data_IF_693880863576
#
_entry.id   IF_693880863576
#
_cell.length_a   1.000
_cell.length_b   1.000
_cell.length_c   1.000
_cell.angle_alpha   90.00
_cell.angle_beta   90.00
_cell.angle_gamma   90.00
#
_symmetry.space_group_name_H-M   'P 1'
#
loop_
_entity.id
_entity.type
_entity.pdbx_description
1 polymer ?
#
# COMPACT_ATOMS: atom_id res chain seq x y z
N UNK A 1 -11.62 -29.38 32.54
CA UNK A 1 -10.67 -29.14 32.13
C UNK A 1 -9.48 -29.42 30.70
N UNK A 2 -10.34 -30.45 30.15
CA UNK A 2 -10.62 -30.69 28.68
C UNK A 2 -11.18 -30.32 27.44
N UNK A 3 -12.10 -29.63 28.40
CA UNK A 3 -12.93 -28.68 26.94
C UNK A 3 -12.59 -27.38 26.95
N UNK A 4 -11.66 -26.86 28.12
CA UNK A 4 -10.94 -25.68 28.12
C UNK A 4 -9.60 -25.55 27.34
N UNK A 5 -9.18 -26.90 27.62
CA UNK A 5 -7.95 -27.46 26.49
C UNK A 5 -8.13 -27.39 24.91
N UNK A 6 -9.06 -27.89 24.88
CA UNK A 6 -9.56 -28.27 23.30
C UNK A 6 -10.05 -27.12 22.90
N UNK A 7 -10.49 -26.13 23.54
CA UNK A 7 -11.26 -24.73 23.28
C UNK A 7 -9.77 -23.84 22.69
N UNK A 8 -8.89 -23.89 23.71
CA UNK A 8 -7.62 -23.21 23.57
C UNK A 8 -6.87 -23.85 22.14
N UNK A 9 -7.20 -24.83 21.98
CA UNK A 9 -6.22 -25.82 20.96
C UNK A 9 -6.95 -25.15 19.44
N UNK A 10 -8.51 -25.45 19.77
CA UNK A 10 -9.22 -24.75 18.45
C UNK A 10 -9.07 -23.27 18.27
N UNK A 11 -9.23 -22.35 19.42
CA UNK A 11 -8.51 -21.18 19.35
C UNK A 11 -7.22 -20.99 18.23
N UNK A 12 -6.32 -21.66 19.44
CA UNK A 12 -4.91 -21.56 18.75
C UNK A 12 -4.60 -22.06 16.95
N UNK A 13 -5.76 -23.00 16.52
CA UNK A 13 -5.57 -23.33 15.20
C UNK A 13 -5.94 -22.39 14.34
N UNK A 14 -7.27 -21.77 14.91
CA UNK A 14 -8.11 -20.69 14.29
C UNK A 14 -7.48 -19.49 14.17
N UNK A 15 -6.60 -19.19 15.08
CA UNK A 15 -5.17 -18.20 14.89
C UNK A 15 -4.54 -18.42 14.33
N UNK A 16 -4.06 -19.48 14.00
CA UNK A 16 -2.87 -20.24 12.90
C UNK A 16 -3.41 -19.95 11.75
N UNK A 17 -4.47 -20.38 11.58
CA UNK A 17 -5.31 -20.05 9.91
C UNK A 17 -5.86 -18.27 9.58
N UNK A 18 -6.20 -17.69 10.58
CA UNK A 18 -6.14 -16.35 10.10
C UNK A 18 -4.97 -15.70 9.62
N UNK A 19 -3.64 -15.86 10.31
CA UNK A 19 -2.68 -15.90 10.61
C UNK A 19 -1.81 -16.33 8.98
N UNK A 20 -2.61 -17.11 8.85
CA UNK A 20 -1.87 -17.90 7.06
C UNK A 20 -2.65 -17.18 6.38
N UNK A 21 -4.38 -16.55 6.38
CA UNK A 21 -4.60 -15.98 5.28
C UNK A 21 -6.13 -16.65 5.11
N UNK A 22 -6.22 -17.80 5.90
CA UNK A 22 -7.51 -18.72 5.50
C UNK A 22 -8.62 -18.13 5.89
N UNK A 23 -9.61 -17.46 5.06
CA UNK A 23 -10.88 -17.24 5.78
C UNK A 23 -11.95 -18.26 6.33
N UNK A 24 -12.16 -18.04 7.80
CA UNK A 24 -12.44 -18.74 8.52
C UNK A 24 -14.25 -19.18 7.85
N UNK A 25 -14.62 -18.58 6.87
CA UNK A 25 -15.37 -19.24 6.20
C UNK A 25 -15.97 -20.50 5.42
N UNK A 26 -16.25 -21.33 6.47
CA UNK A 26 -16.77 -22.45 6.11
C UNK A 26 -16.62 -23.31 4.76
N UNK A 27 -16.02 -22.65 3.75
CA UNK A 27 -15.69 -23.64 2.52
C UNK A 27 -14.24 -23.77 2.06
N UNK A 28 -14.61 -25.38 2.16
CA UNK A 28 -12.79 -26.32 2.47
C UNK A 28 -12.16 -25.89 2.08
N UNK A 29 -11.29 -25.47 2.38
CA UNK A 29 -9.68 -24.43 2.26
C UNK A 29 -9.40 -25.81 1.31
N UNK A 30 -8.60 -25.47 0.13
CA UNK A 30 -7.47 -26.07 -0.90
C UNK A 30 -6.58 -25.65 0.01
N UNK A 31 -5.72 -26.92 0.60
CA UNK A 31 -4.46 -26.12 1.10
C UNK A 31 -3.39 -25.64 -0.14
N UNK A 32 -3.01 -24.49 0.44
CA UNK A 32 -2.25 -23.53 -0.34
C UNK A 32 -0.89 -24.43 -0.44
N UNK A 33 -0.80 -25.21 -2.00
CA UNK A 33 1.12 -25.72 -2.44
C UNK A 33 1.64 -24.55 -2.25
N UNK A 34 2.60 -24.23 -1.14
CA UNK A 34 3.53 -23.35 -0.86
C UNK A 34 4.20 -24.15 -2.02
N UNK A 35 5.64 -23.23 -3.16
CA UNK A 35 6.55 -23.18 -3.49
C UNK A 35 7.66 -23.72 -1.76
N UNK A 36 8.45 -24.91 -2.07
CA UNK A 36 9.68 -24.86 -1.38
C UNK A 36 10.65 -24.00 -1.94
N UNK A 37 11.23 -22.94 -1.05
CA UNK A 37 12.04 -22.28 -1.59
C UNK A 37 13.36 -22.19 -1.01
N UNK A 38 14.71 -22.76 -1.13
CA UNK A 38 15.32 -23.45 -0.60
C UNK A 38 16.81 -22.25 -0.52
N UNK A 39 16.32 -20.87 0.09
CA UNK A 39 17.28 -19.97 0.49
C UNK A 39 17.65 -19.84 1.57
N UNK A 40 19.08 -19.01 1.67
CA UNK A 40 19.60 -19.43 3.57
C UNK A 40 19.25 -17.58 3.53
N UNK A 41 18.89 -17.17 4.28
CA UNK A 41 18.99 -15.66 4.67
C UNK A 41 20.56 -15.23 5.48
N UNK A 42 21.49 -14.71 4.76
CA UNK A 42 22.42 -14.03 5.26
C UNK A 42 22.23 -12.95 5.55
N UNK A 43 21.08 -12.01 5.55
CA UNK A 43 21.11 -10.62 5.72
C UNK A 43 21.57 -10.63 7.41
N UNK A 44 21.49 -9.35 7.78
CA UNK A 44 21.79 -8.69 9.22
C UNK A 44 21.21 -7.60 9.44
N UNK A 45 20.56 -7.49 10.50
CA UNK A 45 19.64 -6.13 10.74
C UNK A 45 18.23 -6.29 10.43
N UNK A 46 18.09 -4.67 10.26
CA UNK A 46 16.36 -4.74 9.40
C UNK A 46 16.20 -5.32 7.94
N UNK A 47 17.82 -4.99 6.94
CA UNK A 47 17.58 -5.65 5.75
C UNK A 47 16.96 -7.56 5.88
N UNK A 48 17.09 -7.81 7.28
CA UNK A 48 16.80 -9.48 7.03
C UNK A 48 15.10 -9.61 6.98
N UNK A 49 14.45 -8.31 7.29
CA UNK A 49 12.61 -7.83 7.38
C UNK A 49 12.71 -8.35 5.74
N UNK A 50 12.93 -7.59 5.17
CA UNK A 50 13.05 -7.53 3.52
C UNK A 50 13.24 -8.73 3.18
N UNK A 51 14.46 -9.64 3.35
CA UNK A 51 14.81 -11.04 2.92
C UNK A 51 13.34 -11.82 3.20
N UNK A 52 12.67 -11.71 4.30
CA UNK A 52 11.95 -12.80 5.01
C UNK A 52 11.35 -12.69 3.80
N UNK A 53 10.06 -11.12 3.62
CA UNK A 53 9.03 -10.48 3.09
C UNK A 53 9.17 -11.56 1.32
N UNK A 54 10.46 -10.91 0.90
CA UNK A 54 11.15 -11.29 -0.54
C UNK A 54 10.47 -13.17 -0.63
N UNK A 55 11.26 -13.70 0.45
CA UNK A 55 11.10 -15.51 0.16
C UNK A 55 9.29 -15.70 0.81
N UNK A 56 9.03 -14.91 1.49
CA UNK A 56 6.82 -14.85 1.39
C UNK A 56 6.80 -14.77 0.16
N UNK A 57 6.85 -13.62 -0.58
CA UNK A 57 6.58 -13.52 -2.14
C UNK A 57 6.84 -14.47 -2.73
N UNK A 58 8.20 -15.07 -3.06
CA UNK A 58 8.69 -16.14 -3.52
C UNK A 58 8.11 -17.48 -3.37
N UNK A 59 7.57 -17.58 -2.27
CA UNK A 59 6.81 -18.89 -1.91
C UNK A 59 5.06 -18.60 -2.73
N UNK A 60 4.65 -17.70 -2.95
CA UNK A 60 3.27 -17.41 -3.47
C UNK A 60 3.35 -17.84 -4.72
N UNK A 61 2.00 -18.45 -5.33
CA UNK A 61 2.10 -18.97 -7.23
C UNK A 61 2.30 -17.57 -8.04
N UNK A 62 1.96 -16.44 -7.94
CA UNK A 62 2.48 -15.19 -8.37
C UNK A 62 2.94 -14.05 -8.01
N UNK A 63 3.82 -14.30 -7.13
CA UNK A 63 4.71 -13.77 -6.56
C UNK A 63 4.40 -12.60 -6.40
N UNK A 64 4.57 -11.22 -6.95
CA UNK A 64 3.94 -10.03 -6.76
C UNK A 64 2.36 -9.61 -6.79
N UNK A 65 2.08 -10.82 -7.94
CA UNK A 65 0.55 -10.52 -7.77
C UNK A 65 -0.10 -10.95 -7.53
N UNK A 66 -1.19 -10.10 -6.55
CA UNK A 66 -2.59 -10.10 -6.06
C UNK A 66 -3.73 -10.27 -6.37
N UNK A 67 -4.67 -11.18 -5.86
CA UNK A 67 -6.23 -10.89 -6.07
C UNK A 67 -6.76 -9.48 -6.37
N UNK A 68 -5.93 -8.99 -5.53
CA UNK A 68 -6.34 -7.27 -5.20
C UNK A 68 -5.41 -6.65 -6.76
N UNK A 69 -4.15 -6.55 -7.09
CA UNK A 69 -3.70 -6.62 -7.89
C UNK A 69 -4.98 -6.59 -9.50
N UNK A 70 -5.69 -8.08 -9.32
CA UNK A 70 -6.34 -7.87 -10.61
C UNK A 70 -7.73 -7.40 -10.64
N UNK A 71 -7.77 -7.35 -9.24
CA UNK A 71 -9.25 -6.33 -9.46
C UNK A 71 -9.09 -5.11 -9.50
N UNK A 72 -8.04 -4.63 -9.08
CA UNK A 72 -7.40 -3.00 -9.32
C UNK A 72 -7.50 -3.14 -11.19
N UNK A 73 -7.00 -4.06 -11.60
CA UNK A 73 -6.47 -3.47 -12.93
C UNK A 73 -7.88 -4.05 -13.55
N UNK A 74 -8.88 -4.20 -13.61
CA UNK A 74 -10.17 -4.60 -14.05
C UNK A 74 -10.62 -3.41 -13.71
N UNK A 75 -11.22 -2.61 -12.17
CA UNK A 75 -11.61 -1.79 -12.04
C UNK A 75 -11.02 -0.35 -13.13
N UNK A 76 -9.07 -0.40 -13.26
CA UNK A 76 -8.82 0.57 -14.32
C UNK A 76 -8.95 0.27 -15.52
N UNK A 77 -9.52 -1.02 -15.93
CA UNK A 77 -9.81 -0.96 -17.61
C UNK A 77 -11.25 -0.48 -18.09
N UNK A 78 -12.60 -0.70 -16.74
CA UNK A 78 -13.35 0.01 -16.37
C UNK A 78 -13.69 1.31 -16.92
N UNK A 79 -12.65 1.78 -16.27
CA UNK A 79 -12.64 3.51 -15.86
C UNK A 79 -11.95 3.92 -17.11
N UNK A 80 -11.33 3.33 -17.59
CA UNK A 80 -10.63 3.85 -18.90
C UNK A 80 -11.42 3.43 -19.95
N UNK A 81 -12.27 2.68 -19.87
CA UNK A 81 -13.56 2.70 -20.93
C UNK A 81 -14.51 3.63 -20.99
N UNK A 82 -15.04 4.04 -19.95
CA UNK A 82 -16.49 4.99 -19.34
C UNK A 82 -16.09 6.10 -19.43
N UNK A 83 -14.48 6.30 -19.25
CA UNK A 83 -14.22 8.15 -19.38
C UNK A 83 -13.30 7.99 -20.76
N UNK A 84 -13.50 7.20 -21.85
CA UNK A 84 -12.62 7.52 -22.84
C UNK A 84 -13.07 8.60 -23.59
N UNK A 85 -14.21 8.81 -24.07
CA UNK A 85 -14.67 9.54 -24.91
C UNK A 85 -14.40 11.15 -24.17
N UNK A 86 -15.14 11.38 -22.94
CA UNK A 86 -14.67 12.54 -22.05
C UNK A 86 -12.94 13.05 -21.68
N UNK A 87 -11.75 12.02 -21.90
CA UNK A 87 -10.96 12.42 -21.82
C UNK A 87 -10.04 12.75 -22.74
N UNK A 88 -10.51 11.65 -24.14
CA UNK A 88 -10.20 11.94 -25.87
C UNK A 88 -10.69 13.46 -26.43
N UNK A 89 -11.83 13.81 -26.29
CA UNK A 89 -12.64 14.82 -26.56
C UNK A 89 -12.30 16.27 -25.72
N UNK A 90 -12.03 16.13 -24.50
CA UNK A 90 -11.63 17.65 -23.76
C UNK A 90 -10.50 17.69 -24.20
N UNK A 91 -9.17 17.14 -24.57
CA UNK A 91 -7.97 16.97 -25.27
C UNK A 91 -6.94 17.05 -23.77
N UNK A 92 -7.39 16.48 -22.59
CA UNK A 92 -6.79 16.71 -21.29
C UNK A 92 -6.74 15.05 -20.49
N UNK A 93 -6.51 14.62 -21.07
CA UNK A 93 -6.22 12.51 -20.94
C UNK A 93 -5.45 12.67 -20.05
N UNK A 94 -4.18 13.70 -19.80
CA UNK A 94 -3.53 13.35 -19.20
C UNK A 94 -4.13 13.48 -17.18
N UNK A 95 -4.52 14.35 -17.15
CA UNK A 95 -5.55 15.15 -15.40
C UNK A 95 -6.50 13.74 -15.32
N UNK A 96 -6.80 13.13 -16.65
CA UNK A 96 -8.17 12.27 -15.98
C UNK A 96 -7.44 11.01 -16.04
N UNK A 97 -6.02 10.67 -16.61
CA UNK A 97 -5.30 9.46 -15.68
C UNK A 97 -4.69 9.36 -14.81
N UNK A 98 -4.54 11.11 -14.33
CA UNK A 98 -3.74 11.70 -12.64
C UNK A 98 -5.27 11.34 -11.92
N UNK A 99 -6.37 11.91 -12.71
CA UNK A 99 -7.78 11.58 -11.37
C UNK A 99 -7.98 10.03 -10.89
N UNK A 100 -7.74 8.79 -12.01
CA UNK A 100 -8.02 7.49 -12.26
C UNK A 100 -7.08 6.84 -11.37
N UNK A 101 -5.18 7.43 -11.12
CA UNK A 101 -4.51 7.23 -9.98
C UNK A 101 -4.89 7.53 -8.42
N UNK A 102 -5.62 8.84 -8.48
CA UNK A 102 -6.04 9.23 -7.27
C UNK A 102 -7.10 8.03 -6.29
N UNK A 103 -8.34 8.31 -7.61
CA UNK A 103 -9.41 7.35 -6.75
C UNK A 103 -8.95 5.76 -6.70
N UNK A 104 -8.16 4.94 -7.89
CA UNK A 104 -7.59 3.93 -7.17
C UNK A 104 -6.76 3.78 -5.70
N UNK A 105 -6.28 5.35 -5.84
CA UNK A 105 -5.43 4.85 -4.44
C UNK A 105 -6.14 4.96 -3.17
N UNK A 106 -7.74 6.05 -3.48
CA UNK A 106 -8.25 5.51 -2.46
C UNK A 106 -9.28 4.12 -2.00
N UNK A 107 -9.76 3.28 -3.29
CA UNK A 107 -10.62 1.71 -3.44
C UNK A 107 -9.39 1.20 -2.84
N UNK A 108 -7.86 1.13 -3.04
CA UNK A 108 -6.84 0.16 -2.39
C UNK A 108 -6.34 0.63 -0.67
N UNK A 109 -7.34 1.65 -0.92
CA UNK A 109 -6.93 2.16 0.95
C UNK A 109 -7.01 1.18 1.72
N UNK A 110 -8.01 -0.03 1.36
CA UNK A 110 -8.78 -0.98 2.23
C UNK A 110 -7.97 -1.98 1.96
N UNK A 111 -7.27 -2.58 1.34
CA UNK A 111 -6.52 -3.70 1.36
C UNK A 111 -5.12 -3.58 2.03
N UNK A 112 -5.19 -4.23 2.73
CA UNK A 112 -3.91 -4.97 3.95
C UNK A 112 -3.31 -5.87 3.61
N UNK A 113 -1.51 -4.79 3.01
CA UNK A 113 -0.80 -5.16 2.91
C UNK A 113 0.17 -6.61 3.87
N UNK A 114 1.10 -7.22 3.15
CA UNK A 114 1.90 -8.10 3.90
C UNK A 114 2.47 -7.47 5.40
N UNK A 115 3.00 -6.77 4.86
CA UNK A 115 4.03 -5.66 5.59
C UNK A 115 3.55 -5.65 7.41
N UNK A 116 1.47 -5.22 7.35
CA UNK A 116 0.92 -5.39 8.87
C UNK A 116 1.16 -6.46 9.15
N UNK A 117 1.35 -7.76 9.13
CA UNK A 117 1.71 -9.15 9.83
C UNK A 117 3.42 -8.80 10.48
N UNK A 118 4.00 -8.25 9.69
CA UNK A 118 5.24 -7.96 10.07
C UNK A 118 5.57 -6.95 11.02
N UNK A 119 4.53 -5.97 11.31
CA UNK A 119 4.63 -4.74 12.31
C UNK A 119 3.76 -5.78 13.98
N UNK A 120 2.72 -6.65 13.84
CA UNK A 120 2.75 -7.36 14.64
C UNK A 120 3.24 -8.60 14.95
N UNK A 121 4.93 -8.32 14.13
CA UNK A 121 5.70 -9.40 14.85
C UNK A 121 7.03 -8.65 15.94
N UNK A 122 6.90 -9.69 17.45
CA UNK A 122 7.46 -9.11 18.05
C UNK A 122 9.54 -8.55 18.06
N UNK A 123 9.58 -10.02 17.09
CA UNK A 123 11.06 -9.91 16.79
C UNK A 123 11.44 -8.83 16.06
N UNK A 124 10.30 -8.17 15.17
CA UNK A 124 10.87 -6.85 14.28
C UNK A 124 11.62 -5.62 15.48
N UNK A 125 11.11 -5.72 16.47
CA UNK A 125 11.15 -4.55 17.55
C UNK A 125 12.73 -5.27 18.52
N UNK A 126 12.81 -6.25 18.63
CA UNK A 126 14.51 -7.00 18.73
C UNK A 126 15.32 -6.74 17.76
N UNK A 127 15.16 -6.39 16.77
CA UNK A 127 16.60 -5.92 15.76
C UNK A 127 16.83 -4.72 16.06
N UNK A 128 18.83 -4.35 16.36
CA UNK A 128 19.42 -3.47 16.78
C UNK A 128 19.35 -2.37 15.65
N UNK A 129 18.59 -1.91 15.51
CA UNK A 129 18.36 -0.95 14.45
C UNK A 129 17.45 -0.28 14.59
N UNK A 130 17.67 1.49 13.89
CA UNK A 130 17.30 2.46 13.52
C UNK A 130 15.56 2.42 13.48
N UNK A 131 14.74 2.66 14.14
CA UNK A 131 12.75 2.42 13.69
C UNK A 131 12.83 2.75 12.49
N UNK A 132 13.15 3.93 11.90
CA UNK A 132 13.70 4.41 10.82
C UNK A 132 14.35 3.31 9.66
N UNK A 133 15.01 2.63 9.76
CA UNK A 133 15.31 1.56 8.54
C UNK A 133 14.90 0.59 9.12
N UNK A 134 14.16 0.11 10.18
CA UNK A 134 12.94 -1.26 10.48
C UNK A 134 11.85 -1.13 9.62
N UNK A 135 11.18 0.13 9.77
CA UNK A 135 10.03 0.63 9.20
C UNK A 135 10.56 0.66 7.38
N UNK A 136 11.09 1.26 7.01
CA UNK A 136 11.69 1.16 5.51
C UNK A 136 12.20 -0.41 4.87
N UNK A 137 13.00 -0.71 5.61
CA UNK A 137 12.70 -2.74 4.80
C UNK A 137 11.46 -3.00 5.46
N UNK A 138 10.35 -2.87 6.37
CA UNK A 138 9.53 -3.34 6.37
C UNK A 138 8.24 -3.23 5.59
N UNK A 139 8.22 -1.68 4.32
CA UNK A 139 7.63 -1.60 3.56
C UNK A 139 8.22 -1.49 2.41
N UNK A 140 9.39 -2.03 2.02
CA UNK A 140 10.01 -2.12 0.63
C UNK A 140 9.66 -2.69 0.00
N UNK A 141 9.14 -4.01 0.31
CA UNK A 141 8.33 -4.79 -0.78
C UNK A 141 7.21 -4.10 -1.27
N UNK A 142 6.22 -3.37 -0.54
CA UNK A 142 5.52 -2.53 -0.65
C UNK A 142 5.55 -1.52 -1.65
N UNK A 143 6.14 -0.91 -1.74
CA UNK A 143 6.98 0.59 -2.56
C UNK A 143 7.34 -0.69 -4.20
N UNK A 144 7.92 -1.67 -3.89
CA UNK A 144 8.14 -2.33 -5.35
C UNK A 144 6.92 -2.84 -5.73
N UNK A 145 5.88 -3.14 -5.45
CA UNK A 145 4.85 -3.59 -5.45
C UNK A 145 4.02 -2.67 -6.16
N UNK A 146 4.03 -0.94 -5.60
CA UNK A 146 3.38 -0.18 -5.79
C UNK A 146 3.83 0.21 -7.31
N UNK A 147 5.03 0.43 -7.98
CA UNK A 147 5.49 0.68 -8.46
C UNK A 147 5.01 -0.16 -9.51
N UNK A 148 4.96 -1.49 -9.81
CA UNK A 148 4.95 -2.52 -10.66
C UNK A 148 3.14 -2.43 -11.07
N UNK A 149 2.18 -2.17 -9.76
CA UNK A 149 0.71 -1.98 -10.22
C UNK A 149 0.37 -0.62 -10.53
N UNK A 150 1.31 0.43 -10.38
CA UNK A 150 1.76 1.34 -11.16
C UNK A 150 2.02 1.97 -12.92
N UNK A 151 2.83 0.73 -13.19
CA UNK A 151 2.93 0.47 -14.29
C UNK A 151 1.88 -0.13 -15.28
N UNK A 152 1.31 -1.50 -14.27
CA UNK A 152 0.36 -2.37 -15.21
C UNK A 152 -1.05 -1.29 -15.52
N UNK A 153 -1.39 -0.55 -14.72
CA UNK A 153 -2.53 0.49 -14.51
C UNK A 153 -2.14 1.79 -15.78
N UNK A 154 -1.37 2.45 -15.08
CA UNK A 154 -0.74 3.57 -16.05
C UNK A 154 -0.11 3.72 -17.48
N UNK A 155 0.31 2.12 -18.16
CA UNK A 155 0.87 2.06 -19.27
C UNK A 155 -0.44 1.58 -20.41
N UNK A 156 -0.83 0.55 -19.94
CA UNK A 156 -2.36 0.43 -21.07
C UNK A 156 -3.27 1.65 -20.81
N UNK A 157 -3.79 2.42 -19.92
CA UNK A 157 -4.68 3.48 -19.96
C UNK A 157 -4.03 4.58 -20.51
N UNK A 158 -2.85 5.07 -20.67
CA UNK A 158 -1.87 6.01 -21.19
C UNK A 158 -1.63 5.77 -22.70
N UNK A 159 -1.81 4.56 -23.30
CA UNK A 159 -1.63 4.07 -24.48
C UNK A 159 -2.85 4.16 -25.56
N UNK A 160 -4.09 3.87 -24.22
CA UNK A 160 -5.20 3.74 -24.71
C UNK A 160 -6.09 5.71 -25.02
N UNK A 161 -5.42 6.34 -24.13
CA UNK A 161 -5.68 7.62 -24.34
C UNK A 161 -5.26 8.61 -24.96
N UNK A 162 -3.70 7.93 -25.57
CA UNK A 162 -2.59 8.66 -26.13
C UNK A 162 -1.81 9.79 -25.57
N UNK A 163 -1.75 10.04 -23.91
CA UNK A 163 -1.32 10.68 -22.88
C UNK A 163 0.29 10.65 -23.72
N UNK A 164 0.82 11.84 -23.79
CA UNK A 164 2.11 11.88 -23.71
C UNK A 164 3.03 11.03 -22.61
N UNK A 165 4.27 10.31 -22.76
CA UNK A 165 4.88 9.36 -22.07
C UNK A 165 5.20 9.74 -21.07
N UNK A 166 5.82 11.07 -21.04
CA UNK A 166 6.07 11.71 -19.94
C UNK A 166 5.06 11.78 -19.14
N UNK A 167 3.67 12.11 -19.30
CA UNK A 167 2.73 12.36 -18.25
C UNK A 167 2.54 11.13 -17.34
N UNK A 168 2.61 9.66 -18.24
CA UNK A 168 2.37 7.85 -17.89
C UNK A 168 3.88 8.18 -16.56
N UNK A 169 4.92 8.54 -16.86
CA UNK A 169 5.52 8.17 -15.81
C UNK A 169 5.54 9.04 -14.71
N UNK A 170 5.64 10.61 -14.87
CA UNK A 170 4.91 11.30 -13.68
C UNK A 170 3.28 10.38 -13.08
N UNK A 171 2.82 10.18 -13.84
CA UNK A 171 1.72 9.40 -13.05
C UNK A 171 1.86 7.97 -12.05
N UNK A 172 2.97 7.21 -12.66
CA UNK A 172 3.28 5.95 -11.80
C UNK A 172 4.11 6.25 -10.88
N UNK A 173 4.98 7.18 -10.96
CA UNK A 173 5.83 7.87 -9.60
C UNK A 173 4.68 8.34 -8.58
N UNK A 174 3.65 9.19 -8.80
CA UNK A 174 3.15 9.84 -8.61
C UNK A 174 1.90 8.93 -7.29
N UNK A 175 1.77 7.54 -8.52
CA UNK A 175 0.96 6.60 -7.82
C UNK A 175 1.94 5.24 -6.69
N UNK A 176 3.23 5.54 -6.66
CA UNK A 176 3.71 4.83 -5.86
C UNK A 176 4.06 5.45 -4.92
N UNK A 177 4.39 6.92 -5.21
CA UNK A 177 4.35 7.99 -3.68
C UNK A 177 3.03 8.01 -3.04
N UNK A 178 1.72 7.97 -3.45
CA UNK A 178 0.41 7.49 -2.95
C UNK A 178 0.08 6.46 -2.07
N UNK A 179 0.75 5.58 -2.84
CA UNK A 179 0.75 4.08 -2.12
C UNK A 179 1.61 3.90 -0.89
N UNK A 180 3.29 4.93 -0.84
CA UNK A 180 3.76 4.81 0.23
C UNK A 180 3.11 5.89 1.46
N UNK A 181 2.35 6.53 1.25
CA UNK A 181 2.00 8.17 2.05
C UNK A 181 0.85 6.56 2.74
N UNK A 182 -0.27 6.10 2.13
CA UNK A 182 -0.72 5.01 2.73
C UNK A 182 -0.34 4.38 3.72
N UNK A 183 1.18 3.56 3.65
CA UNK A 183 1.54 3.01 4.40
C UNK A 183 1.86 3.70 5.62
N UNK A 184 2.18 5.00 5.47
CA UNK A 184 2.78 5.58 6.64
C UNK A 184 1.64 6.03 7.69
N UNK A 185 0.66 6.27 6.88
CA UNK A 185 -0.72 6.88 7.17
C UNK A 185 -1.30 6.19 8.30
N UNK A 186 -0.69 4.50 7.80
CA UNK A 186 -1.74 3.17 8.33
C UNK A 186 -1.30 3.10 9.82
N UNK A 187 0.57 3.25 9.78
CA UNK A 187 1.23 3.29 11.01
C UNK A 187 0.95 4.63 12.33
N UNK A 188 0.97 5.46 11.49
CA UNK A 188 0.56 6.78 12.54
C UNK A 188 -1.07 6.41 12.63
N UNK A 189 -2.23 5.93 12.61
CA UNK A 189 -3.25 5.44 12.77
C UNK A 189 -3.45 4.75 13.66
N UNK A 190 -2.44 3.26 14.01
CA UNK A 190 -2.38 2.59 14.58
C UNK A 190 -1.77 2.79 16.07
N UNK A 191 -0.91 3.85 15.73
CA UNK A 191 0.16 4.30 16.91
C UNK A 191 -1.31 5.26 17.63
N UNK A 192 -1.87 6.24 16.92
CA UNK A 192 -2.54 6.91 17.64
C UNK A 192 -4.03 6.45 18.01
N UNK A 193 -4.53 5.84 17.71
CA UNK A 193 -5.78 5.28 17.66
C UNK A 193 -6.01 4.00 18.54
N UNK A 194 -4.68 3.47 18.77
CA UNK A 194 -4.46 1.93 18.99
C UNK A 194 -5.57 0.92 18.78
N UNK A 195 -5.79 0.40 19.84
CA UNK A 195 -6.92 -0.18 20.30
C UNK A 195 -8.45 0.18 20.92
N UNK A 196 -8.21 1.25 21.16
CA UNK A 196 -9.57 2.01 21.95
C UNK A 196 -10.67 1.95 21.14
N UNK A 197 -10.28 2.99 19.85
CA UNK A 197 -11.38 2.72 18.66
C UNK A 197 -11.87 1.36 17.71
N UNK A 198 -10.85 0.61 18.00
CA UNK A 198 -10.56 -0.91 17.55
C UNK A 198 -10.05 -0.23 15.69
N UNK A 199 -10.40 -1.80 15.05
CA UNK A 199 -10.06 -1.25 13.45
C UNK A 199 -10.83 -0.32 12.93
N UNK A 200 -12.16 -0.34 12.67
CA UNK A 200 -12.74 0.81 12.07
C UNK A 200 -12.22 2.07 12.14
N UNK A 201 -12.54 2.33 13.67
CA UNK A 201 -11.61 3.81 14.27
C UNK A 201 -10.48 3.89 13.41
N UNK A 202 -9.61 2.84 12.94
CA UNK A 202 -7.86 3.19 12.66
C UNK A 202 -8.41 3.35 10.80
N UNK A 203 -9.12 2.62 10.13
CA UNK A 203 -9.79 3.03 8.95
C UNK A 203 -10.40 4.17 8.86
N UNK A 204 -11.17 4.48 9.39
CA UNK A 204 -11.75 6.21 9.55
C UNK A 204 -10.68 6.92 9.65
N UNK A 205 -9.59 7.11 10.21
CA UNK A 205 -8.92 8.28 10.43
C UNK A 205 -7.96 8.46 9.36
N UNK A 206 -7.60 6.89 9.14
CA UNK A 206 -6.67 6.80 7.75
C UNK A 206 -7.73 7.34 6.62
N UNK A 207 -8.61 7.15 5.91
CA UNK A 207 -9.60 7.83 5.04
C UNK A 207 -9.20 9.10 4.88
N UNK A 208 -9.86 9.45 6.13
CA UNK A 208 -9.75 10.86 6.63
C UNK A 208 -8.87 11.82 6.49
N UNK A 209 -7.41 11.31 6.60
CA UNK A 209 -5.95 11.87 6.16
C UNK A 209 -5.39 11.82 4.81
N UNK A 210 -6.14 10.33 4.14
CA UNK A 210 -5.88 10.55 2.83
C UNK A 210 -6.43 11.86 2.09
N UNK A 211 -8.01 11.44 2.32
CA UNK A 211 -9.13 12.43 2.00
C UNK A 211 -8.29 13.95 1.91
N UNK A 212 -7.61 14.34 2.98
CA UNK A 212 -7.31 15.64 3.40
C UNK A 212 -5.74 15.79 2.33
N UNK A 213 -5.43 15.00 2.09
CA UNK A 213 -4.04 15.26 1.39
C UNK A 213 -4.20 14.79 0.01
N UNK A 214 -5.07 14.07 -0.74
CA UNK A 214 -5.62 14.55 -1.59
C UNK A 214 -6.14 15.69 -2.21
N UNK A 215 -7.25 16.34 -1.08
CA UNK A 215 -7.71 17.73 -1.08
C UNK A 215 -6.56 18.53 -1.62
N UNK A 216 -5.47 18.63 -0.25
CA UNK A 216 -4.69 19.62 -0.62
C UNK A 216 -4.06 19.52 -1.61
N UNK A 217 -4.00 18.41 -2.35
CA UNK A 217 -2.75 17.91 -3.83
C UNK A 217 -3.20 18.73 -4.72
N UNK A 218 -4.91 18.35 -4.78
CA UNK A 218 -5.60 18.92 -5.99
C UNK A 218 -5.78 20.52 -5.89
N UNK A 219 -5.91 20.88 -4.94
CA UNK A 219 -5.32 22.53 -3.86
C UNK A 219 -4.49 22.82 -5.24
N UNK A 220 -3.52 22.51 -4.08
CA UNK A 220 -2.04 22.98 -5.05
C UNK A 220 -2.08 22.84 -6.71
N UNK A 221 -2.41 21.72 -7.38
CA UNK A 221 -2.75 21.42 -8.69
C UNK A 221 -3.21 22.59 -9.35
N UNK A 222 -4.95 23.28 -8.31
CA UNK A 222 -5.49 23.94 -9.27
C UNK A 222 -4.80 25.77 -9.14
N UNK A 223 -3.80 25.46 -7.82
CA UNK A 223 -3.17 26.65 -7.87
C UNK A 223 -2.43 27.00 -8.96
N UNK A 224 -1.52 25.87 -9.13
CA UNK A 224 -0.36 25.39 -10.32
C UNK A 224 -1.09 25.88 -11.52
N UNK A 225 -2.38 25.35 -12.05
CA UNK A 225 -2.71 25.36 -12.94
C UNK A 225 -3.20 26.68 -13.41
N UNK A 226 -4.15 27.38 -12.91
CA UNK A 226 -4.37 28.90 -12.76
C UNK A 226 -3.52 30.09 -12.97
N UNK A 227 -2.07 30.02 -12.13
CA UNK A 227 -1.64 31.50 -11.68
C UNK A 227 -0.24 30.87 -12.44
N UNK A 228 0.45 29.61 -12.73
CA UNK A 228 1.90 29.47 -13.01
C UNK A 228 1.88 28.75 -14.81
N UNK A 229 1.30 27.20 -14.52
CA UNK A 229 1.20 27.05 -16.02
C UNK A 229 0.51 25.07 -15.76
N UNK A 230 -0.09 25.00 -16.73
CA UNK A 230 -0.47 23.63 -16.66
C UNK A 230 0.13 22.56 -17.00
N UNK A 231 1.70 22.74 -17.11
CA UNK A 231 2.47 21.65 -17.67
C UNK A 231 3.41 21.49 -16.63
N UNK A 232 3.35 22.50 -16.03
CA UNK A 232 3.82 22.38 -14.40
C UNK A 232 3.24 21.96 -13.67
N UNK A 233 1.96 21.41 -13.51
CA UNK A 233 1.26 20.60 -12.31
C UNK A 233 1.69 19.51 -11.99
N UNK A 234 2.25 18.42 -13.34
CA UNK A 234 2.68 17.25 -12.78
C UNK A 234 4.29 17.11 -12.29
N UNK A 235 4.94 17.75 -12.08
CA UNK A 235 6.22 18.26 -11.67
C UNK A 235 6.40 18.81 -9.83
N UNK A 236 5.24 19.49 -10.06
CA UNK A 236 5.05 20.30 -8.97
C UNK A 236 3.99 19.10 -7.83
N UNK A 237 3.07 18.24 -8.30
CA UNK A 237 2.48 17.15 -7.73
C UNK A 237 3.41 16.08 -7.24
N UNK A 238 4.38 15.84 -8.00
CA UNK A 238 5.14 15.00 -7.45
C UNK A 238 6.11 15.51 -6.35
N UNK A 239 6.52 17.07 -6.81
CA UNK A 239 7.52 16.98 -5.11
C UNK A 239 6.69 17.06 -4.04
N UNK A 240 5.29 17.82 -4.13
CA UNK A 240 4.05 18.13 -3.05
C UNK A 240 4.10 16.45 -2.48
N UNK A 241 3.87 15.14 -3.66
CA UNK A 241 3.35 13.96 -2.98
C UNK A 241 5.22 13.43 -2.63
N UNK A 242 5.86 13.51 -2.65
CA UNK A 242 7.29 13.27 -1.88
C UNK A 242 7.42 14.01 -0.61
N UNK A 243 7.62 15.11 -0.53
CA UNK A 243 7.96 15.89 0.78
C UNK A 243 6.37 15.43 1.61
N UNK A 244 5.55 15.38 0.95
CA UNK A 244 4.11 14.61 2.30
C UNK A 244 4.33 13.53 2.98
N UNK A 245 4.73 12.71 2.10
CA UNK A 245 5.01 11.15 2.18
C UNK A 245 6.43 10.83 3.02
N UNK A 246 7.51 11.65 2.46
CA UNK A 246 8.98 12.09 3.46
C UNK A 246 8.45 12.33 4.67
N UNK A 247 7.62 13.13 5.24
CA UNK A 247 7.05 14.39 6.80
C UNK A 247 5.81 12.85 6.88
N UNK A 248 5.32 12.12 6.33
CA UNK A 248 4.24 11.43 7.25
C UNK A 248 5.21 9.66 7.49
N UNK A 249 6.34 9.51 6.59
CA UNK A 249 6.96 8.47 7.13
C UNK A 249 7.97 8.77 8.59
N UNK A 250 8.10 9.95 8.29
CA UNK A 250 9.47 10.19 9.82
C UNK A 250 8.29 10.47 10.63
N UNK A 251 6.94 11.30 10.80
CA UNK A 251 6.17 10.59 11.74
C UNK A 251 5.71 9.37 12.21
N UNK A 252 6.30 8.66 11.06
CA UNK A 252 5.75 7.21 11.55
C UNK A 252 6.93 6.43 12.02
N UNK A 253 7.92 7.16 12.02
CA UNK A 253 9.02 6.14 12.51
C UNK A 253 9.14 6.72 13.83
N UNK A 254 8.95 7.95 14.05
CA UNK A 254 8.97 8.44 15.79
C UNK A 254 7.81 7.51 16.41
N UNK A 255 6.67 7.43 16.38
CA UNK A 255 5.18 6.60 16.43
C UNK A 255 5.82 5.74 16.96
N UNK A 256 6.83 5.13 15.77
CA UNK A 256 6.87 3.67 15.86
C UNK A 256 7.97 3.11 17.03
N UNK A 257 8.45 3.63 17.86
CA UNK A 257 9.37 3.91 18.96
C UNK A 257 8.20 3.59 19.93
N UNK A 258 7.36 3.90 19.61
CA UNK A 258 6.50 3.83 21.53
C UNK A 258 5.68 3.01 21.36
N UNK A 259 5.46 2.10 20.07
CA UNK A 259 4.72 0.33 19.80
C UNK A 259 5.83 -0.27 20.52
N UNK A 260 6.78 -0.39 20.63
CA UNK A 260 7.90 -1.27 21.37
C UNK A 260 7.73 -1.20 23.04
N UNK A 261 7.40 -0.19 23.44
CA UNK A 261 6.60 -0.05 24.72
C UNK A 261 5.44 -0.87 25.24
N UNK A 262 4.86 -1.67 24.14
CA UNK A 262 3.24 -2.05 24.61
C UNK A 262 3.47 -3.85 23.80
N UNK A 263 4.72 -3.64 23.57
CA UNK A 263 4.38 -5.51 23.29
C UNK A 263 5.81 -6.45 24.68
#
# INVERSE_FOLDING_TARGET
>A
YEEAAKFADDYAEIKKRQKNGETVFGISGKKRKFRQVRERISAKGAKAIFYRQLLEYKKEKFFIFSKVTLIAVVIAFFLCYTLRDAAVETGVAEFFLLGVIAYMSIVMSGYLGKWENELKNPYLYLIPDTPMKKLWYATLMEHVKALVDGCIICIPVGIFWHVEPVYVVFCILIYAVLQADRLYTKVIAQCLVGEIFGKTGQDVLRMCVQFALLGMGAGVAVIVGIFINTGLIFPILMVYSVMVTAAMGFLASLRFETMEQFV
#
